data_IF_377944708073
#
_entry.id   IF_377944708073
#
_cell.length_a   1.000
_cell.length_b   1.000
_cell.length_c   1.000
_cell.angle_alpha   90.00
_cell.angle_beta   90.00
_cell.angle_gamma   90.00
#
_symmetry.space_group_name_H-M   'P 1'
#
loop_
_entity.id
_entity.type
_entity.pdbx_description
1 polymer ?
#
# COMPACT_ATOMS: atom_id res chain seq x y z
N UNK A 1 -10.67 1.70 12.52
CA UNK A 1 -9.29 2.49 12.29
C UNK A 1 -8.00 1.52 12.53
N UNK A 2 -7.23 1.76 12.69
CA UNK A 2 -6.09 1.01 13.09
C UNK A 2 -5.47 0.54 14.50
N UNK A 3 -6.48 0.53 15.12
CA UNK A 3 -6.44 -0.17 16.54
C UNK A 3 -5.98 -1.83 16.70
N UNK A 4 -7.05 -2.60 15.82
CA UNK A 4 -7.30 -3.96 15.24
C UNK A 4 -5.66 -4.22 15.33
N UNK A 5 -5.35 -4.02 14.12
CA UNK A 5 -3.90 -4.26 13.65
C UNK A 5 -2.75 -3.78 14.43
N UNK A 6 -2.77 -2.88 15.18
CA UNK A 6 -1.68 -2.10 16.08
C UNK A 6 -1.69 -3.25 17.49
N UNK A 7 -2.94 -3.67 18.05
CA UNK A 7 -2.96 -4.68 18.67
C UNK A 7 -2.30 -6.22 18.63
N UNK A 8 -2.37 -6.50 17.36
CA UNK A 8 -2.29 -7.61 16.85
C UNK A 8 -1.07 -7.67 16.47
N UNK A 9 -0.41 -7.29 15.81
CA UNK A 9 1.32 -6.13 15.24
C UNK A 9 1.71 -6.29 17.19
N UNK A 10 1.29 -5.75 18.10
CA UNK A 10 2.18 -6.11 19.61
C UNK A 10 1.70 -7.10 20.30
N UNK A 11 1.22 -8.62 19.77
CA UNK A 11 0.49 -9.24 20.35
C UNK A 11 -0.35 -9.04 22.01
N UNK A 12 -0.70 -7.48 21.99
CA UNK A 12 -1.28 -7.33 22.73
C UNK A 12 -2.87 -7.40 22.78
N UNK A 13 -3.23 -7.96 21.04
CA UNK A 13 -4.69 -8.34 20.72
C UNK A 13 -4.12 -9.64 19.74
N UNK A 14 -4.55 -9.77 18.49
CA UNK A 14 -4.86 -11.40 17.78
C UNK A 14 -4.79 -11.39 16.40
N UNK A 15 -4.31 -11.59 15.49
CA UNK A 15 -4.80 -11.74 14.16
C UNK A 15 -6.16 -12.90 14.12
N UNK A 16 -6.44 -13.40 14.88
CA UNK A 16 -7.38 -14.06 15.03
C UNK A 16 -8.78 -13.21 15.90
N UNK A 17 -8.67 -11.98 16.07
CA UNK A 17 -9.73 -11.65 16.32
C UNK A 17 -10.99 -11.10 15.45
N UNK A 18 -11.70 -10.81 15.56
CA UNK A 18 -13.46 -10.93 14.83
C UNK A 18 -12.83 -10.03 13.80
N UNK A 19 -12.54 -8.71 13.81
CA UNK A 19 -12.49 -7.97 12.59
C UNK A 19 -11.40 -8.55 10.87
N UNK A 20 -10.36 -9.73 11.58
CA UNK A 20 -9.42 -10.07 10.83
C UNK A 20 -10.40 -11.07 10.34
N UNK A 21 -10.96 -12.01 10.94
CA UNK A 21 -11.56 -12.95 10.87
C UNK A 21 -12.35 -12.65 9.63
N UNK A 22 -13.71 -11.50 9.85
CA UNK A 22 -14.53 -11.05 9.24
C UNK A 22 -13.91 -10.48 7.90
N UNK A 23 -12.61 -10.02 7.47
CA UNK A 23 -12.21 -9.33 6.78
C UNK A 23 -11.43 -10.57 5.76
N UNK A 24 -11.15 -11.70 6.17
CA UNK A 24 -11.17 -13.24 5.36
C UNK A 24 -12.02 -13.72 4.93
N UNK A 25 -13.06 -13.74 5.43
CA UNK A 25 -14.62 -14.61 5.15
C UNK A 25 -14.95 -13.22 3.94
N UNK A 26 -15.10 -11.81 3.99
CA UNK A 26 -15.38 -11.14 3.27
C UNK A 26 -14.67 -11.64 1.93
N UNK A 27 -12.92 -11.64 1.61
CA UNK A 27 -12.27 -12.12 0.80
C UNK A 27 -12.86 -13.20 0.42
N UNK A 28 -12.83 -14.53 0.89
CA UNK A 28 -13.42 -15.62 0.07
C UNK A 28 -14.98 -15.80 0.09
N UNK A 29 -15.48 -14.80 0.66
CA UNK A 29 -16.89 -14.38 0.06
C UNK A 29 -16.74 -13.61 -1.81
N UNK A 30 -15.82 -12.97 -1.87
CA UNK A 30 -15.88 -12.30 -2.78
C UNK A 30 -15.33 -12.80 -4.03
N UNK A 31 -13.99 -14.00 -3.59
CA UNK A 31 -13.60 -14.83 -4.29
C UNK A 31 -14.60 -16.16 -4.82
N UNK A 32 -15.52 -16.80 -4.21
CA UNK A 32 -16.32 -17.52 -4.46
C UNK A 32 -17.56 -17.16 -5.10
N UNK A 33 -17.70 -15.62 -5.19
CA UNK A 33 -18.40 -14.71 -6.13
C UNK A 33 -17.98 -14.87 -7.56
N UNK A 34 -16.80 -15.29 -7.79
CA UNK A 34 -16.21 -14.69 -9.10
C UNK A 34 -15.73 -13.23 -9.19
N UNK A 35 -15.60 -12.30 -8.35
CA UNK A 35 -15.29 -11.15 -8.68
C UNK A 35 -13.74 -10.74 -9.27
N UNK A 36 -12.37 -11.92 -8.62
CA UNK A 36 -11.70 -11.77 -9.03
C UNK A 36 -11.06 -12.29 -10.65
N UNK A 37 -10.39 -12.31 -11.29
CA UNK A 37 -9.74 -12.55 -12.64
C UNK A 37 -9.66 -13.99 -12.47
N UNK A 38 -9.36 -14.86 -13.70
CA UNK A 38 -9.21 -16.46 -13.30
C UNK A 38 -7.69 -16.23 -13.11
N UNK A 39 -6.61 -16.96 -12.66
CA UNK A 39 -5.68 -16.88 -12.40
C UNK A 39 -4.60 -16.19 -11.76
N UNK A 40 -5.75 -15.10 -11.15
CA UNK A 40 -5.23 -13.87 -10.23
C UNK A 40 -4.05 -14.14 -9.49
N UNK A 41 -3.65 -15.40 -8.77
CA UNK A 41 -2.82 -15.98 -7.84
C UNK A 41 -1.38 -15.90 -8.58
N UNK A 42 -1.76 -16.11 -9.83
CA UNK A 42 -0.18 -15.82 -10.96
C UNK A 42 -0.03 -14.91 -11.42
N UNK A 43 -0.68 -13.72 -11.20
CA UNK A 43 -0.51 -12.85 -12.10
C UNK A 43 0.82 -11.73 -11.43
N UNK A 44 1.48 -11.02 -12.03
CA UNK A 44 2.67 -10.43 -11.87
C UNK A 44 2.12 -8.93 -12.36
N UNK A 45 2.11 -8.70 -10.87
CA UNK A 45 1.53 -6.72 -11.36
C UNK A 45 2.86 -5.86 -11.72
N UNK A 46 4.00 -6.26 -11.22
CA UNK A 46 5.33 -5.18 -11.46
C UNK A 46 5.71 -5.44 -13.29
N UNK A 47 4.71 -6.32 -14.10
CA UNK A 47 5.16 -6.29 -15.52
C UNK A 47 3.68 -6.26 -16.39
N UNK A 48 2.90 -5.40 -15.56
CA UNK A 48 1.80 -4.92 -15.73
C UNK A 48 0.52 -6.24 -16.58
N UNK A 49 0.54 -7.19 -16.25
CA UNK A 49 -0.11 -8.10 -16.47
C UNK A 49 -2.12 -7.35 -16.46
N UNK A 50 -1.73 -6.90 -15.17
CA UNK A 50 -3.27 -6.59 -14.63
C UNK A 50 -3.56 -5.74 -15.25
N UNK A 51 -2.90 -4.62 -15.52
CA UNK A 51 -3.62 -3.34 -16.47
C UNK A 51 -3.78 -3.24 -17.45
N UNK A 52 -3.62 -4.68 -18.18
CA UNK A 52 -3.88 -5.55 -19.43
C UNK A 52 -5.02 -5.87 -19.66
N UNK A 53 -5.40 -6.55 -18.50
CA UNK A 53 -6.92 -6.67 -18.47
C UNK A 53 -7.67 -6.01 -18.26
N UNK A 54 -7.65 -4.73 -17.79
CA UNK A 54 -8.05 -3.29 -17.58
C UNK A 54 -8.39 -2.43 -18.80
N UNK A 55 -7.21 -2.67 -20.20
CA UNK A 55 -7.14 -2.15 -21.39
C UNK A 55 -7.59 -2.90 -22.34
N UNK A 56 -7.96 -3.91 -22.26
CA UNK A 56 -8.87 -5.00 -23.08
C UNK A 56 -10.02 -5.48 -22.40
N UNK A 57 -10.72 -4.54 -21.52
CA UNK A 57 -12.12 -4.60 -20.79
C UNK A 57 -12.13 -5.96 -20.47
N UNK A 58 -11.63 -6.78 -19.95
CA UNK A 58 -11.72 -8.04 -19.54
C UNK A 58 -11.78 -7.72 -17.89
N UNK A 59 -10.93 -7.17 -17.49
CA UNK A 59 -11.19 -6.27 -15.56
C UNK A 59 -11.57 -4.66 -15.39
N UNK A 60 -12.72 -4.85 -14.41
CA UNK A 60 -13.38 -3.34 -15.06
C UNK A 60 -13.04 -2.74 -13.67
N UNK A 61 -12.13 -3.13 -12.55
CA UNK A 61 -11.47 -2.31 -11.48
C UNK A 61 -10.29 -2.96 -10.51
N UNK A 62 -9.79 -2.06 -10.85
CA UNK A 62 -8.00 -3.12 -9.77
C UNK A 62 -8.12 -2.09 -8.48
N UNK A 63 -7.60 -2.81 -7.27
CA UNK A 63 -7.11 -2.41 -6.07
C UNK A 63 -5.73 -2.05 -5.88
N UNK A 64 -5.26 -0.47 -6.21
CA UNK A 64 -3.86 -0.57 -6.04
C UNK A 64 -3.38 0.70 -5.28
N UNK A 65 -1.94 0.68 -5.45
CA UNK A 65 -1.49 1.99 -5.06
C UNK A 65 -1.78 3.21 -6.07
N UNK A 66 -1.20 4.56 -5.59
CA UNK A 66 -1.72 5.40 -6.75
C UNK A 66 -0.55 5.78 -8.12
N UNK A 67 0.53 4.98 -7.86
CA UNK A 67 1.15 5.03 -9.30
C UNK A 67 0.75 4.47 -10.05
N UNK A 68 -0.27 3.29 -10.09
CA UNK A 68 -0.96 3.08 -11.38
C UNK A 68 -1.62 3.98 -11.98
N UNK A 69 -2.09 5.04 -11.67
CA UNK A 69 -2.80 6.26 -12.03
C UNK A 69 -1.52 6.96 -13.21
N UNK A 70 -0.46 7.07 -12.86
CA UNK A 70 0.67 7.57 -13.59
C UNK A 70 1.20 6.70 -14.71
N UNK A 71 1.03 5.33 -14.37
CA UNK A 71 1.91 4.16 -15.47
C UNK A 71 0.35 4.18 -16.16
N UNK A 72 -0.72 4.11 -16.29
CA UNK A 72 -1.98 4.56 -16.99
C UNK A 72 -2.17 5.16 -17.87
N UNK A 73 -1.60 6.23 -17.47
CA UNK A 73 -1.47 7.69 -18.48
C UNK A 73 -0.18 7.66 -19.46
N UNK A 74 0.83 7.07 -18.83
CA UNK A 74 2.29 6.76 -19.67
C UNK A 74 1.91 5.86 -20.69
N UNK A 75 1.48 4.65 -20.09
CA UNK A 75 1.11 4.01 -21.48
C UNK A 75 0.19 4.24 -22.46
N UNK A 76 -1.00 4.82 -21.99
CA UNK A 76 -1.77 5.63 -23.04
C UNK A 76 -2.45 6.60 -22.45
N UNK A 77 -2.43 8.32 -23.02
CA UNK A 77 -3.25 9.39 -22.20
C UNK A 77 -4.52 9.35 -22.69
N UNK A 78 -4.41 8.71 -23.99
CA UNK A 78 -5.55 8.49 -24.81
C UNK A 78 -7.10 7.94 -24.21
N UNK A 79 -6.70 6.78 -23.89
CA UNK A 79 -6.95 5.74 -23.17
C UNK A 79 -7.68 6.26 -21.60
N UNK A 80 -6.77 6.55 -20.85
CA UNK A 80 -6.36 7.23 -19.62
C UNK A 80 -7.84 8.39 -19.27
N UNK A 81 -7.54 9.26 -20.00
CA UNK A 81 -8.96 10.48 -20.42
C UNK A 81 -9.95 10.21 -20.19
N UNK A 82 -10.03 9.03 -21.46
CA UNK A 82 -11.48 8.44 -21.89
C UNK A 82 -12.39 7.46 -20.92
N UNK A 83 -10.98 6.50 -19.79
CA UNK A 83 -11.74 5.37 -19.47
C UNK A 83 -11.78 5.17 -18.19
N UNK A 84 -10.50 5.79 -17.21
CA UNK A 84 -9.81 5.47 -16.18
C UNK A 84 -10.95 6.33 -14.73
N UNK A 85 -11.24 5.86 -14.24
CA UNK A 85 -12.02 7.09 -12.76
C UNK A 85 -11.36 5.97 -11.87
N UNK A 86 -10.78 7.09 -11.10
CA UNK A 86 -10.12 6.56 -9.46
C UNK A 86 -11.25 6.80 -8.09
N UNK A 87 -11.40 5.89 -6.90
CA UNK A 87 -12.33 5.97 -6.30
C UNK A 87 -11.56 5.43 -4.90
N UNK A 88 -11.68 6.16 -3.66
CA UNK A 88 -12.02 5.37 -2.38
C UNK A 88 -12.39 3.72 -2.37
N UNK A 89 -10.97 3.09 -1.43
CA UNK A 89 -12.14 1.81 -1.12
C UNK A 89 -13.45 1.73 -0.16
N UNK A 90 -13.87 1.64 -0.52
CA UNK A 90 -15.46 1.46 -0.03
C UNK A 90 -15.51 1.42 1.57
N UNK A 91 -16.33 2.34 1.85
CA UNK A 91 -16.63 2.20 3.69
C UNK A 91 -17.54 1.25 3.17
N UNK A 92 -17.30 0.49 4.77
CA UNK A 92 -18.42 -0.64 5.31
C UNK A 92 -19.40 -0.11 5.78
N UNK A 93 -21.00 0.18 5.56
CA UNK A 93 -22.33 0.23 5.81
C UNK A 93 -22.57 0.10 7.28
N UNK A 94 -22.86 -1.13 7.30
CA UNK A 94 -22.38 -1.72 9.36
C UNK A 94 -21.68 -1.04 10.15
N UNK A 95 -20.48 -1.45 9.60
CA UNK A 95 -18.93 -1.07 10.42
C UNK A 95 -19.63 1.15 10.62
N UNK A 96 -19.82 1.86 9.44
CA UNK A 96 -20.59 3.24 9.82
C UNK A 96 -21.37 3.38 10.42
N UNK A 97 -22.14 1.94 10.58
CA UNK A 97 -23.43 2.37 11.15
C UNK A 97 -23.23 2.34 12.96
N UNK A 98 -22.53 1.29 13.37
CA UNK A 98 -21.62 1.59 14.53
C UNK A 98 -20.84 2.19 15.21
N UNK A 99 -20.84 3.33 14.43
CA UNK A 99 -19.64 4.29 14.69
C UNK A 99 -18.35 4.09 14.43
N UNK A 100 -17.59 2.70 13.35
CA UNK A 100 -16.05 2.20 13.62
C UNK A 100 -15.43 3.36 12.81
N UNK A 101 -14.61 4.38 13.13
CA UNK A 101 -13.63 5.11 12.16
C UNK A 101 -13.31 4.25 10.58
N UNK A 102 -13.47 4.62 9.64
CA UNK A 102 -12.57 3.75 8.36
C UNK A 102 -11.91 4.88 7.88
N UNK A 103 -11.54 5.69 7.89
CA UNK A 103 -10.79 6.99 7.57
C UNK A 103 -9.11 6.34 7.69
N UNK A 104 -8.70 5.49 7.81
CA UNK A 104 -7.28 5.29 7.58
C UNK A 104 -6.92 4.89 6.21
N UNK A 105 -5.88 4.93 5.67
CA UNK A 105 -5.69 4.47 4.54
C UNK A 105 -4.63 3.67 4.50
N UNK A 106 -4.32 2.50 3.37
CA UNK A 106 -3.18 1.87 2.99
C UNK A 106 -2.48 2.34 2.47
N UNK A 107 -1.23 2.60 2.49
CA UNK A 107 -0.26 3.07 1.54
C UNK A 107 0.92 3.49 2.02
N UNK A 108 1.91 4.16 1.48
CA UNK A 108 3.33 4.60 1.47
C UNK A 108 3.01 6.40 1.68
N UNK A 109 3.27 6.73 3.23
CA UNK A 109 3.28 8.25 3.08
C UNK A 109 4.69 9.19 2.76
N UNK A 110 5.68 8.49 2.89
CA UNK A 110 7.02 8.82 2.44
C UNK A 110 7.58 8.60 1.39
N UNK A 111 6.85 8.16 0.05
CA UNK A 111 7.40 7.74 -1.00
C UNK A 111 8.82 6.69 -0.65
N UNK A 112 9.31 7.35 -1.37
CA UNK A 112 10.91 6.67 -1.75
C UNK A 112 11.82 6.95 -0.18
N UNK A 113 11.99 6.36 0.51
CA UNK A 113 13.57 6.57 1.54
C UNK A 113 14.46 6.50 0.95
N UNK A 114 15.81 7.13 1.20
CA UNK A 114 17.15 7.21 0.45
C UNK A 114 17.46 7.14 2.15
N UNK A 115 18.46 5.94 2.09
CA UNK A 115 19.44 5.61 3.28
C UNK A 115 20.84 5.47 2.97
N UNK A 116 21.66 6.10 3.26
CA UNK A 116 23.41 6.21 2.96
C UNK A 116 23.79 5.31 4.39
N UNK A 117 25.03 4.39 3.87
CA UNK A 117 26.16 4.11 5.05
C UNK A 117 27.30 5.08 5.03
N UNK A 118 27.31 5.96 6.18
CA UNK A 118 28.24 6.97 6.12
C UNK A 118 29.31 6.33 7.58
N UNK A 119 29.09 4.89 7.77
CA UNK A 119 29.88 4.48 9.00
C UNK A 119 31.47 4.17 8.40
N UNK A 120 32.40 4.20 8.82
CA UNK A 120 33.84 3.42 8.80
C UNK A 120 33.68 1.71 9.30
N UNK A 121 34.65 1.44 8.89
CA UNK A 121 34.89 -0.17 9.69
C UNK A 121 35.37 0.25 11.05
N UNK A 122 35.82 0.94 11.85
CA UNK A 122 35.98 1.38 13.22
C UNK A 122 34.66 1.89 14.05
N UNK A 123 33.58 2.29 13.23
CA UNK A 123 32.11 2.51 13.81
C UNK A 123 32.63 4.14 13.58
N UNK A 124 33.46 4.58 13.37
CA UNK A 124 33.21 6.19 13.31
C UNK A 124 32.72 6.70 12.43
N UNK A 125 32.38 7.56 12.40
CA UNK A 125 31.14 8.11 11.06
C UNK A 125 31.95 8.83 10.02
N UNK A 126 32.10 8.59 8.65
CA UNK A 126 32.65 9.12 7.71
C UNK A 126 32.77 11.08 7.18
N UNK A 127 32.70 12.01 8.06
CA UNK A 127 31.93 12.94 7.89
C UNK A 127 32.42 13.67 6.43
N UNK A 128 33.03 13.12 4.88
CA UNK A 128 32.86 14.00 3.86
C UNK A 128 31.40 12.87 3.12
N UNK A 129 31.57 11.51 3.33
CA UNK A 129 30.28 10.73 3.17
C UNK A 129 29.36 11.24 3.61
N UNK A 130 29.24 11.61 4.84
CA UNK A 130 27.98 12.42 5.51
C UNK A 130 27.79 13.97 4.80
N UNK A 131 28.78 14.76 4.50
CA UNK A 131 28.60 15.43 3.45
C UNK A 131 28.10 15.65 2.57
N UNK A 132 28.56 14.80 1.61
CA UNK A 132 27.70 14.46 -0.05
C UNK A 132 26.41 14.04 0.32
N UNK A 133 26.34 13.09 1.27
CA UNK A 133 25.07 12.46 1.34
C UNK A 133 23.87 13.75 1.73
N UNK A 134 24.33 14.82 2.70
CA UNK A 134 23.29 15.72 2.81
C UNK A 134 23.31 16.59 1.25
N UNK A 135 24.13 16.71 0.41
CA UNK A 135 24.07 17.54 -0.48
C UNK A 135 23.23 16.69 -1.54
N UNK A 136 23.13 15.21 -1.28
CA UNK A 136 22.57 14.86 -2.46
C UNK A 136 21.01 14.40 -1.92
N UNK A 137 20.32 14.21 -0.85
CA UNK A 137 19.34 14.62 -0.15
C UNK A 137 18.75 15.97 -0.55
N UNK A 138 19.47 17.07 -0.15
CA UNK A 138 18.86 17.82 -0.18
C UNK A 138 18.89 18.91 -1.61
N UNK A 139 19.70 18.77 -2.10
CA UNK A 139 20.01 19.46 -3.57
C UNK A 139 19.16 18.46 -5.34
N UNK A 140 18.72 17.62 -5.14
CA UNK A 140 18.82 16.51 -5.76
C UNK A 140 17.36 15.56 -5.55
N UNK A 141 16.86 15.42 -4.15
CA UNK A 141 15.71 14.67 -4.16
C UNK A 141 14.53 15.45 -3.31
N UNK A 142 15.12 16.89 -3.09
CA UNK A 142 14.02 17.93 -2.28
C UNK A 142 14.52 19.03 -2.37
N UNK A 143 14.87 19.57 -3.45
CA UNK A 143 15.16 20.70 -4.13
C UNK A 143 14.05 21.02 -4.76
N UNK A 144 13.58 22.45 -5.25
CA UNK A 144 12.52 22.81 -6.28
C UNK A 144 12.35 22.22 -7.23
N UNK A 145 13.58 21.93 -8.47
CA UNK A 145 13.45 21.91 -9.47
C UNK A 145 12.98 19.74 -9.10
N UNK A 146 13.74 18.98 -8.22
CA UNK A 146 12.97 17.59 -8.01
C UNK A 146 11.91 17.73 -7.93
N UNK A 147 11.00 18.64 -7.00
CA UNK A 147 9.83 18.79 -6.60
C UNK A 147 8.79 18.87 -8.31
N UNK A 148 9.24 19.83 -8.55
CA UNK A 148 8.68 20.30 -9.65
C UNK A 148 8.47 19.48 -10.83
N UNK A 149 9.34 18.22 -11.42
CA UNK A 149 9.69 17.17 -12.09
C UNK A 149 8.99 16.20 -11.45
N UNK A 150 8.92 15.52 -10.05
CA UNK A 150 8.00 14.93 -9.61
C UNK A 150 6.25 15.29 -9.59
N UNK A 151 5.75 16.81 -9.90
CA UNK A 151 4.94 16.88 -10.19
C UNK A 151 4.50 16.78 -11.62
N UNK A 152 5.51 17.13 -12.88
CA UNK A 152 5.21 17.17 -14.10
C UNK A 152 5.21 15.77 -14.57
N UNK A 153 5.94 14.59 -13.95
CA UNK A 153 5.71 12.93 -13.68
C UNK A 153 4.61 12.59 -13.57
N UNK A 154 3.15 13.56 -12.90
CA UNK A 154 2.32 12.53 -11.99
C UNK A 154 2.87 12.16 -10.93
N UNK A 155 3.91 12.26 -9.98
CA UNK A 155 4.57 11.41 -8.79
C UNK A 155 4.19 12.61 -7.81
N UNK A 156 3.44 12.25 -6.84
CA UNK A 156 2.86 13.88 -5.99
C UNK A 156 3.91 13.26 -5.07
N UNK A 157 4.70 14.32 -4.56
CA UNK A 157 4.78 14.35 -2.87
C UNK A 157 3.90 14.78 -1.94
N UNK A 158 4.75 13.98 -0.61
CA UNK A 158 3.51 13.58 -0.18
C UNK A 158 4.20 15.22 1.25
N UNK A 159 4.08 15.85 0.46
CA UNK A 159 4.56 17.44 0.88
C UNK A 159 3.02 18.60 1.20
N UNK A 160 3.35 19.15 2.31
CA UNK A 160 2.00 20.18 2.76
C UNK A 160 2.20 21.45 1.54
N UNK A 161 0.96 21.75 0.50
CA UNK A 161 0.80 22.85 -0.53
C UNK A 161 1.12 22.14 -1.77
N UNK A 162 1.49 20.77 -1.95
CA UNK A 162 1.93 20.15 -3.03
C UNK A 162 0.32 19.90 -3.56
N UNK A 163 -0.47 19.19 -2.91
CA UNK A 163 -1.79 19.37 -2.94
C UNK A 163 -2.76 20.41 -4.26
N UNK A 164 -1.84 21.64 -4.18
CA UNK A 164 -2.11 22.84 -4.73
C UNK A 164 -1.77 22.77 -5.92
N UNK A 165 -2.59 23.12 -7.10
CA UNK A 165 -2.55 23.46 -8.74
C UNK A 165 -2.57 21.89 -9.28
N UNK A 166 -2.97 20.85 -8.72
CA UNK A 166 -3.25 20.01 -9.77
C UNK A 166 -4.54 19.68 -9.96
N UNK A 167 -4.84 19.76 -11.55
CA UNK A 167 -5.81 19.31 -11.90
C UNK A 167 -6.46 18.01 -12.48
N UNK A 168 -5.49 16.92 -12.70
CA UNK A 168 -5.86 16.10 -13.20
C UNK A 168 -7.16 15.56 -12.00
N UNK A 169 -8.35 14.63 -12.66
CA UNK A 169 -9.48 14.24 -11.86
C UNK A 169 -8.80 13.38 -10.66
N UNK A 170 -8.12 12.60 -11.08
CA UNK A 170 -7.81 11.37 -10.50
C UNK A 170 -7.16 11.52 -9.74
N UNK A 171 -5.76 12.09 -10.00
CA UNK A 171 -5.07 12.47 -9.07
C UNK A 171 -5.55 13.36 -7.50
N UNK A 172 -6.35 14.14 -8.29
CA UNK A 172 -7.56 14.92 -7.24
C UNK A 172 -7.98 14.03 -6.05
N UNK A 173 -8.59 12.71 -6.42
CA UNK A 173 -9.00 12.16 -5.70
C UNK A 173 -8.86 11.10 -4.44
N UNK A 174 -7.18 10.83 -5.21
CA UNK A 174 -5.94 10.53 -3.78
C UNK A 174 -5.64 11.58 -3.36
N UNK A 175 -5.28 12.63 -3.86
CA UNK A 175 -5.14 13.68 -2.86
C UNK A 175 -5.91 13.71 -2.07
N UNK A 176 -7.34 13.89 -1.75
CA UNK A 176 -8.27 14.11 -1.08
C UNK A 176 -8.67 12.66 -0.20
N UNK A 177 -8.36 11.84 -0.72
CA UNK A 177 -8.19 10.67 0.00
C UNK A 177 -7.17 10.70 1.18
N UNK A 178 -5.89 10.53 0.88
CA UNK A 178 -4.62 10.78 1.84
C UNK A 178 -4.89 12.27 2.48
N UNK A 179 -4.39 13.06 2.07
CA UNK A 179 -4.49 14.38 3.15
C UNK A 179 -5.94 14.48 4.57
N UNK A 180 -6.88 13.83 3.77
CA UNK A 180 -8.38 13.55 4.49
C UNK A 180 -8.04 12.55 5.68
N UNK A 181 -7.01 11.92 5.45
CA UNK A 181 -6.98 10.20 6.43
C UNK A 181 -6.42 10.56 7.64
N UNK A 182 -6.62 9.58 8.09
CA UNK A 182 -6.17 9.99 10.26
C UNK A 182 -5.37 9.66 10.15
N UNK A 183 -4.96 8.49 9.23
CA UNK A 183 -3.79 7.60 9.43
C UNK A 183 -3.31 7.26 8.16
N UNK A 184 -1.56 6.57 7.98
CA UNK A 184 -1.22 6.13 6.44
C UNK A 184 -1.09 5.24 7.07
N UNK A 185 -1.26 3.50 7.63
CA UNK A 185 -1.03 2.33 7.72
C UNK A 185 -0.02 2.40 6.51
N UNK A 186 1.46 1.79 6.64
CA UNK A 186 2.42 1.05 5.89
C UNK A 186 1.74 -0.21 5.41
N UNK A 187 2.06 -1.00 4.06
CA UNK A 187 1.71 -2.13 3.20
C UNK A 187 2.00 -2.90 4.73
N UNK A 188 1.13 -4.03 5.12
CA UNK A 188 1.52 -5.19 5.94
C UNK A 188 2.68 -5.42 5.60
N UNK A 189 3.02 -6.05 4.37
CA UNK A 189 4.25 -7.13 3.99
C UNK A 189 5.32 -5.93 4.18
N UNK A 190 5.37 -4.76 4.62
CA UNK A 190 6.52 -3.80 4.53
C UNK A 190 6.37 -3.55 6.25
N UNK A 191 5.24 -3.70 6.94
CA UNK A 191 5.63 -3.37 8.20
C UNK A 191 5.61 -4.02 9.42
N UNK A 192 5.19 -5.75 8.88
CA UNK A 192 5.63 -6.73 9.30
C UNK A 192 7.41 -7.00 9.65
N UNK A 193 7.74 -7.41 10.82
CA UNK A 193 9.29 -8.58 10.58
C UNK A 193 8.94 -8.94 9.40
N UNK A 194 10.05 -9.09 8.96
CA UNK A 194 10.33 -10.40 8.05
C UNK A 194 9.97 -11.26 7.86
N UNK A 195 10.43 -11.90 9.22
CA UNK A 195 10.24 -13.31 9.15
C UNK A 195 8.30 -13.33 8.74
N UNK A 196 7.56 -12.37 9.73
CA UNK A 196 6.29 -12.56 9.94
C UNK A 196 5.64 -12.35 8.05
N UNK A 197 6.23 -10.76 7.26
CA UNK A 197 6.29 -10.88 6.20
C UNK A 197 6.05 -12.21 4.96
N UNK A 198 6.45 -12.96 5.23
CA UNK A 198 6.88 -14.44 4.26
C UNK A 198 5.63 -14.85 4.72
N UNK A 199 5.29 -14.89 6.05
CA UNK A 199 3.81 -15.71 6.67
C UNK A 199 2.96 -15.13 5.63
N UNK A 200 2.56 -13.83 5.98
CA UNK A 200 1.42 -12.73 5.46
C UNK A 200 1.72 -13.10 3.68
N UNK A 201 2.48 -12.66 3.39
CA UNK A 201 2.34 -13.38 1.83
C UNK A 201 1.89 -14.54 0.94
N UNK A 202 2.42 -15.99 2.06
CA UNK A 202 1.85 -17.14 1.53
C UNK A 202 0.28 -16.82 2.48
N UNK A 203 0.05 -16.57 3.60
CA UNK A 203 -1.18 -16.33 3.62
C UNK A 203 -2.34 -15.76 3.00
N UNK A 204 -1.89 -14.69 2.11
CA UNK A 204 -2.79 -13.90 1.33
C UNK A 204 -3.14 -14.81 0.23
N UNK A 205 -1.87 -15.53 -0.36
CA UNK A 205 -1.99 -16.42 -1.49
C UNK A 205 -3.17 -17.88 -1.36
N UNK A 206 -2.75 -18.09 -0.16
CA UNK A 206 -3.93 -19.42 0.24
C UNK A 206 -5.55 -18.84 0.80
N UNK A 207 -5.22 -17.74 1.10
CA UNK A 207 -6.48 -16.97 1.98
C UNK A 207 -7.69 -17.30 0.46
N UNK A 208 -7.04 -16.41 -0.55
CA UNK A 208 -7.91 -16.06 -1.84
C UNK A 208 -7.25 -17.33 -2.52
N UNK A 209 -6.72 -18.41 -2.57
CA UNK A 209 -7.01 -19.56 -3.18
C UNK A 209 -7.90 -20.36 -2.10
N UNK A 210 -8.33 -20.21 -1.25
CA UNK A 210 -9.55 -20.75 -0.34
C UNK A 210 -8.75 -22.31 0.20
N UNK A 211 -7.51 -22.42 0.36
CA UNK A 211 -6.79 -23.40 0.62
C UNK A 211 -6.48 -23.37 2.18
N UNK A 212 -7.07 -21.92 3.02
CA UNK A 212 -6.69 -21.64 4.29
C UNK A 212 -8.13 -21.45 4.50
N UNK A 213 -8.68 -21.55 6.07
CA UNK A 213 -9.64 -20.11 6.45
C UNK A 213 -9.23 -19.18 6.75
N UNK A 214 -10.32 -17.90 6.90
CA UNK A 214 -9.67 -16.81 7.86
C UNK A 214 -9.03 -17.29 9.28
N UNK A 215 -9.46 -18.29 10.24
CA UNK A 215 -9.15 -18.86 11.54
C UNK A 215 -7.56 -18.95 11.15
N UNK A 216 -7.25 -20.05 10.25
CA UNK A 216 -5.74 -20.99 10.19
C UNK A 216 -5.07 -19.65 9.64
N UNK A 217 -5.35 -18.30 8.93
CA UNK A 217 -4.44 -17.18 8.24
C UNK A 217 -4.01 -16.76 9.86
N UNK A 218 -4.77 -16.39 10.34
CA UNK A 218 -4.78 -15.64 11.70
C UNK A 218 -3.64 -16.07 12.91
N UNK A 219 -4.03 -17.67 12.60
CA UNK A 219 -2.89 -18.35 13.68
C UNK A 219 -1.69 -18.40 13.03
N UNK A 220 -1.74 -18.71 12.21
CA UNK A 220 -0.27 -18.65 11.43
C UNK A 220 0.23 -17.03 11.26
N UNK A 221 -0.31 -16.06 11.27
CA UNK A 221 0.36 -14.72 11.89
C UNK A 221 0.61 -14.57 12.95
N UNK A 222 -0.46 -15.18 14.71
CA UNK A 222 -0.02 -15.14 15.24
C UNK A 222 1.31 -15.65 16.19
N UNK A 223 1.35 -17.05 15.35
CA UNK A 223 2.42 -18.17 15.54
C UNK A 223 3.90 -17.21 14.70
N UNK A 224 3.84 -16.40 13.55
CA UNK A 224 5.00 -16.02 13.15
C UNK A 224 5.12 -14.36 14.36
N UNK A 225 4.45 -14.06 14.26
CA UNK A 225 4.87 -12.96 15.62
C UNK A 225 5.66 -13.23 16.72
N UNK A 226 4.46 -14.16 17.14
CA UNK A 226 5.03 -14.21 18.29
C UNK A 226 6.83 -15.28 18.65
N UNK A 227 6.45 -16.23 17.38
CA UNK A 227 8.37 -16.52 17.14
C UNK A 227 9.20 -15.40 16.96
N UNK A 228 8.91 -14.31 16.47
CA UNK A 228 9.46 -13.00 15.61
C UNK A 228 9.89 -11.96 17.03
N UNK A 229 8.93 -12.37 17.96
CA UNK A 229 9.24 -11.18 19.41
C UNK A 229 10.39 -11.76 20.29
N UNK A 230 10.04 -13.30 19.88
CA UNK A 230 10.89 -14.08 20.79
C UNK A 230 12.64 -14.27 20.43
N UNK A 231 13.09 -13.12 19.44
CA UNK A 231 14.53 -13.19 18.96
C UNK A 231 14.75 -11.79 19.41
#
# INVERSE_FOLDING_TARGET
GNAEFDAAYTQEGSFTSDAFIWAGEKIQEWVNKGYFNEGFNSMVTDNGEDRALLYNNTCAMMLHGSWQIRSIMQDSEEWYNANLGTFRFPEDAEAKAKGVPQNVEIGTAIGNAFSFNCWNADGSVDQDKLNACYVLATKFFNDDTYNAEQMASNTMPSIKGFEVGVEDPNQKVVIDVFFNASNVQLWYDQYLPASVTEVHKNSMTELFGLSKTPLEVGQAHDAAMQAALAQ
#
